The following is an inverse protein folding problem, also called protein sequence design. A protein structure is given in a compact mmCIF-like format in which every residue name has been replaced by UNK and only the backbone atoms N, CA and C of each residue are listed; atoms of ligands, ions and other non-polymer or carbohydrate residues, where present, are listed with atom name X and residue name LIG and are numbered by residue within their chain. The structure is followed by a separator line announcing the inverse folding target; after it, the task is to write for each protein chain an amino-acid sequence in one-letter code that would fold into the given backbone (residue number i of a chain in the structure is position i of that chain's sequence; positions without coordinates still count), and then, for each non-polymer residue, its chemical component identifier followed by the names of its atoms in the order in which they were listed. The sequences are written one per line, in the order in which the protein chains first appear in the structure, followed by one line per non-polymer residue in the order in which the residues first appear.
data_IF_335266609889
#
_entry.id   IF_335266609889
#
_cell.length_a   1.000
_cell.length_b   1.000
_cell.length_c   1.000
_cell.angle_alpha   90.00
_cell.angle_beta   90.00
_cell.angle_gamma   90.00
#
_symmetry.space_group_name_H-M   'P 1'
#
loop_
_entity.id
_entity.type
_entity.pdbx_description
1 polymer ?
#
# COMPACT_ATOMS: atom_id res chain seq x y z
N UNK A 1 13.13 -6.11 -7.31
CA UNK A 1 13.83 -7.59 -6.36
C UNK A 1 14.97 -6.46 -5.23
N UNK A 2 16.10 -5.77 -5.85
CA UNK A 2 16.70 -5.79 -4.57
C UNK A 2 16.08 -4.67 -3.32
N UNK A 3 15.18 -3.61 -4.28
CA UNK A 3 14.53 -2.60 -3.35
C UNK A 3 13.60 -3.02 -2.59
N UNK A 4 13.15 -4.25 -3.04
CA UNK A 4 11.63 -5.74 -2.26
C UNK A 4 12.30 -5.71 -1.16
N UNK A 5 13.97 -6.86 -1.56
CA UNK A 5 14.59 -7.15 -0.10
C UNK A 5 15.01 -6.29 1.30
N UNK A 6 15.69 -4.74 0.44
CA UNK A 6 15.93 -3.71 1.36
C UNK A 6 14.69 -3.49 2.40
N UNK A 7 13.32 -2.77 1.68
CA UNK A 7 12.09 -2.68 2.28
C UNK A 7 11.91 -3.63 3.47
N UNK A 8 12.06 -5.43 3.09
CA UNK A 8 11.78 -6.48 3.88
C UNK A 8 12.32 -5.85 4.91
N UNK A 9 13.74 -6.11 4.79
CA UNK A 9 14.53 -6.00 5.83
C UNK A 9 14.64 -4.81 6.92
N UNK A 10 14.58 -3.58 6.34
CA UNK A 10 14.19 -2.00 6.77
C UNK A 10 12.87 -2.42 7.63
N UNK A 11 11.60 -3.04 7.24
CA UNK A 11 10.37 -3.37 7.68
C UNK A 11 10.42 -4.47 9.52
N UNK A 12 11.16 -5.50 8.97
CA UNK A 12 11.50 -6.59 9.69
C UNK A 12 12.82 -6.12 11.29
N UNK A 13 13.49 -5.48 10.79
CA UNK A 13 14.18 -4.54 11.69
C UNK A 13 13.93 -3.42 12.79
N UNK A 14 12.67 -2.67 12.04
CA UNK A 14 11.77 -2.06 12.93
C UNK A 14 10.95 -2.50 13.70
N UNK A 15 10.17 -3.85 13.06
CA UNK A 15 9.42 -4.51 14.00
C UNK A 15 10.07 -5.07 15.10
N UNK A 16 11.42 -5.25 15.17
CA UNK A 16 12.39 -5.98 16.22
C UNK A 16 12.30 -4.33 17.27
N UNK A 17 12.38 -3.36 16.43
CA UNK A 17 12.51 -1.92 17.18
C UNK A 17 11.49 -1.59 18.09
N UNK A 18 10.29 -1.73 17.20
CA UNK A 18 8.75 -1.88 18.12
C UNK A 18 8.76 -2.58 19.08
N UNK A 19 8.90 -3.47 18.81
CA UNK A 19 8.70 -4.59 20.03
C UNK A 19 9.67 -4.34 21.26
N UNK A 20 10.77 -4.47 20.88
CA UNK A 20 11.42 -3.53 22.09
C UNK A 20 11.15 -2.10 22.92
N UNK A 21 10.89 -1.35 22.11
CA UNK A 21 9.54 -0.24 22.84
C UNK A 21 8.73 -0.80 23.61
N UNK A 22 7.58 -1.10 22.79
CA UNK A 22 6.56 -1.29 23.17
C UNK A 22 6.44 -2.23 24.20
N UNK A 23 7.07 -3.02 24.20
CA UNK A 23 6.64 -4.94 24.76
C UNK A 23 8.32 -4.98 25.65
N UNK A 24 9.39 -4.26 25.57
CA UNK A 24 10.42 -4.23 26.38
C UNK A 24 10.75 -6.02 26.28
N UNK A 25 10.25 -6.91 25.47
CA UNK A 25 10.82 -8.24 25.25
C UNK A 25 10.41 -8.59 23.99
N UNK A 26 11.10 -9.58 23.22
CA UNK A 26 11.58 -9.80 21.87
C UNK A 26 10.46 -11.62 21.85
N UNK A 27 9.55 -11.29 22.05
CA UNK A 27 8.67 -12.52 21.96
C UNK A 27 7.73 -12.88 20.70
N UNK A 28 7.76 -14.09 19.98
CA UNK A 28 7.14 -14.72 18.75
C UNK A 28 5.76 -13.46 18.57
N UNK A 29 4.84 -13.69 19.71
CA UNK A 29 3.69 -12.71 19.94
C UNK A 29 3.65 -11.51 19.54
N UNK A 30 4.86 -10.59 19.80
CA UNK A 30 5.01 -9.43 19.81
C UNK A 30 5.23 -9.16 18.26
N UNK A 31 6.39 -10.39 17.39
CA UNK A 31 6.29 -9.80 16.34
C UNK A 31 5.89 -10.36 15.39
N UNK A 32 4.47 -11.44 16.02
CA UNK A 32 3.42 -11.38 14.80
C UNK A 32 2.51 -10.21 14.86
N UNK A 33 2.44 -9.87 16.09
CA UNK A 33 1.07 -8.71 16.28
C UNK A 33 1.84 -7.33 15.52
N UNK A 34 2.93 -7.06 15.52
CA UNK A 34 3.84 -6.10 15.26
C UNK A 34 4.04 -6.00 13.37
N UNK A 35 4.69 -7.33 12.81
CA UNK A 35 4.41 -7.50 11.54
C UNK A 35 3.22 -7.45 10.69
N UNK A 36 2.05 -7.84 11.81
CA UNK A 36 0.94 -7.96 11.06
C UNK A 36 0.60 -6.60 10.83
N UNK A 37 0.46 -5.41 11.23
CA UNK A 37 0.44 -4.01 11.25
C UNK A 37 0.89 -3.40 10.15
N UNK A 38 2.12 -4.00 9.81
CA UNK A 38 3.03 -3.46 8.84
C UNK A 38 3.20 -3.76 7.96
N UNK A 39 2.83 -5.44 7.87
CA UNK A 39 2.84 -5.77 6.50
C UNK A 39 1.61 -5.67 5.52
N UNK A 40 -0.18 -5.06 6.72
CA UNK A 40 -1.15 -4.69 6.25
C UNK A 40 -0.90 -3.58 5.56
N UNK A 41 -0.42 -2.34 6.64
CA UNK A 41 -0.61 -1.01 5.98
C UNK A 41 0.23 -0.97 4.54
N UNK A 42 1.42 -1.69 4.44
CA UNK A 42 2.26 -2.22 3.48
C UNK A 42 1.74 -2.66 2.09
N UNK A 43 0.82 -3.44 2.49
CA UNK A 43 -0.24 -4.18 0.98
C UNK A 43 -1.47 -3.25 1.00
N UNK A 44 -1.85 -2.92 2.13
CA UNK A 44 -3.19 -1.57 1.58
C UNK A 44 -2.68 -0.49 0.69
N UNK A 45 -1.36 0.14 1.02
CA UNK A 45 -0.29 1.34 0.23
C UNK A 45 -0.33 0.48 -1.16
N UNK A 46 0.36 -0.51 -1.45
CA UNK A 46 0.76 -0.83 -2.47
C UNK A 46 -0.82 -1.48 -3.66
N UNK A 47 -1.77 -1.71 -2.76
CA UNK A 47 -3.03 -2.13 -3.45
C UNK A 47 -3.83 -0.49 -4.34
N UNK A 48 -3.47 0.50 -3.11
CA UNK A 48 -3.96 1.21 -3.35
C UNK A 48 -3.39 2.33 -4.12
N UNK A 49 -1.85 2.03 -4.34
CA UNK A 49 -1.34 3.00 -5.90
C UNK A 49 -1.33 2.19 -7.16
N UNK A 50 -1.58 0.79 -6.68
CA UNK A 50 -2.56 -0.16 -7.64
C UNK A 50 -3.45 0.02 -8.50
N UNK A 51 -4.74 0.44 -7.42
CA UNK A 51 -5.33 0.91 -8.29
C UNK A 51 -5.50 2.38 -8.47
N UNK A 52 -4.83 3.00 -7.98
CA UNK A 52 -4.73 4.28 -8.68
C UNK A 52 -3.63 4.55 -10.24
N UNK A 53 -2.74 3.98 -9.95
CA UNK A 53 -2.24 3.41 -11.34
C UNK A 53 -3.28 2.96 -12.32
N UNK A 54 -3.71 1.87 -12.04
CA UNK A 54 -4.64 1.19 -12.88
C UNK A 54 -5.88 2.22 -13.33
N UNK A 55 -6.23 3.24 -13.01
CA UNK A 55 -7.23 4.11 -13.78
C UNK A 55 -8.33 4.12 -12.86
N UNK A 56 -8.61 3.23 -12.03
CA UNK A 56 -9.99 3.58 -11.50
C UNK A 56 -10.43 4.66 -10.68
N UNK A 57 -9.43 5.66 -10.61
CA UNK A 57 -10.08 7.14 -9.67
C UNK A 57 -10.40 8.02 -11.09
N UNK A 58 -9.92 7.86 -11.88
CA UNK A 58 -9.96 8.66 -13.20
C UNK A 58 -11.31 7.96 -13.98
N UNK A 59 -11.72 6.80 -14.28
CA UNK A 59 -12.77 6.26 -14.38
C UNK A 59 -14.19 6.69 -14.04
N UNK A 60 -14.15 6.96 -12.44
CA UNK A 60 -14.66 7.34 -11.31
C UNK A 60 -15.01 8.86 -11.75
N UNK A 61 -14.14 9.41 -11.68
CA UNK A 61 -13.97 11.06 -12.10
C UNK A 61 -14.44 11.50 -13.68
N UNK A 62 -14.72 10.74 -14.25
CA UNK A 62 -15.32 10.94 -15.68
C UNK A 62 -16.27 10.84 -15.72
N UNK A 63 -16.74 9.21 -15.28
CA UNK A 63 -18.39 9.33 -14.72
C UNK A 63 -18.91 10.40 -14.57
N UNK A 64 -18.51 10.40 -12.81
CA UNK A 64 -19.05 11.60 -12.45
C UNK A 64 -19.35 12.71 -13.10
N UNK A 65 -18.02 13.59 -13.74
CA UNK A 65 -18.22 14.66 -14.86
C UNK A 65 -19.54 14.32 -15.63
N UNK A 66 -19.28 13.34 -16.19
CA UNK A 66 -20.53 12.90 -17.53
C UNK A 66 -21.61 12.89 -17.12
N UNK A 67 -22.44 12.72 -16.25
CA UNK A 67 -23.14 12.95 -15.16
C UNK A 67 -23.47 14.20 -14.87
N UNK A 68 -22.91 14.77 -14.10
CA UNK A 68 -22.69 16.19 -13.59
C UNK A 68 -23.04 17.94 -14.74
N UNK A 69 -22.01 17.46 -16.02
CA UNK A 69 -21.31 18.41 -16.42
C UNK A 69 -21.72 18.47 -17.90
N UNK A 70 -23.46 18.26 -18.07
CA UNK A 70 -23.98 17.85 -19.26
C UNK A 70 -24.00 18.98 -20.30
N UNK A 71 -24.16 20.43 -19.74
CA UNK A 71 -24.94 21.49 -20.09
C UNK A 71 -23.99 23.09 -20.31
N UNK A 72 -22.72 22.43 -20.12
CA UNK A 72 -21.60 23.84 -20.17
C UNK A 72 -20.74 23.51 -21.66
N UNK A 73 -20.72 24.30 -22.09
CA UNK A 73 -19.82 24.09 -23.68
C UNK A 73 -18.71 25.00 -23.53
N UNK A 74 -18.43 25.45 -22.26
CA UNK A 74 -17.40 26.51 -21.89
C UNK A 74 -16.20 25.64 -21.57
N UNK A 75 -16.71 24.27 -20.86
CA UNK A 75 -15.38 23.30 -19.44
C UNK A 75 -14.61 22.51 -20.45
N UNK A 76 -14.92 22.64 -21.82
CA UNK A 76 -14.55 21.41 -22.46
C UNK A 76 -13.10 21.72 -23.03
N UNK A 77 -12.85 22.87 -23.09
CA UNK A 77 -11.55 23.14 -22.92
C UNK A 77 -10.53 23.35 -21.79
N UNK A 78 -10.62 23.42 -20.86
CA UNK A 78 -10.02 23.68 -19.58
C UNK A 78 -10.15 21.86 -18.46
N UNK A 79 -11.43 21.16 -19.21
CA UNK A 79 -11.47 19.73 -18.81
C UNK A 79 -10.60 18.96 -19.18
N UNK A 80 -9.27 19.20 -20.38
CA UNK A 80 -8.46 18.35 -21.05
C UNK A 80 -7.51 18.38 -20.38
N UNK A 81 -7.47 20.13 -19.69
CA UNK A 81 -5.80 20.34 -18.54
C UNK A 81 -6.11 19.19 -17.55
N UNK A 82 -7.06 19.01 -17.01
CA UNK A 82 -6.45 17.92 -15.49
C UNK A 82 -5.85 16.81 -15.98
N UNK A 83 -4.91 16.74 -15.29
CA UNK A 83 -3.90 15.37 -15.12
C UNK A 83 -4.63 14.12 -14.67
N UNK A 84 -4.75 13.36 -14.97
CA UNK A 84 -5.49 11.85 -14.57
C UNK A 84 -4.52 11.84 -13.24
N UNK A 85 -5.30 11.40 -12.33
CA UNK A 85 -4.32 10.95 -10.83
C UNK A 85 -3.79 9.35 -11.14
N UNK A 86 -3.91 8.31 -12.05
CA UNK A 86 -3.46 7.78 -12.33
C UNK A 86 -1.55 8.05 -13.40
N UNK A 87 -1.69 9.00 -13.75
CA UNK A 87 -0.27 10.00 -14.27
C UNK A 87 0.34 10.57 -13.26
N UNK A 88 -0.37 11.03 -12.15
CA UNK A 88 0.09 11.68 -11.46
C UNK A 88 1.37 10.83 -10.17
N UNK A 89 0.86 9.87 -10.01
CA UNK A 89 1.10 8.26 -9.15
C UNK A 89 2.03 7.87 -9.68
N UNK A 90 3.59 8.40 -9.81
CA UNK A 90 4.91 7.67 -10.57
C UNK A 90 5.34 6.45 -8.95
N UNK A 91 5.16 6.76 -8.19
CA UNK A 91 5.21 5.33 -7.60
C UNK A 91 5.32 4.10 -7.72
N UNK A 92 6.60 3.38 -7.56
CA UNK A 92 6.65 1.92 -8.30
C UNK A 92 6.05 1.06 -7.03
N UNK A 93 5.02 0.41 -7.58
CA UNK A 93 4.25 -0.79 -6.34
C UNK A 93 4.92 -1.94 -6.45
N UNK A 94 5.74 -2.69 -7.04
CA UNK A 94 6.25 -3.68 -6.90
C UNK A 94 7.03 -3.39 -5.55
N UNK A 95 8.02 -2.67 -5.06
CA UNK A 95 8.66 -2.98 -3.76
C UNK A 95 7.35 -2.84 -2.54
N UNK A 96 6.69 -1.97 -2.61
CA UNK A 96 6.06 -1.72 -1.11
C UNK A 96 4.69 -2.91 -1.38
N UNK A 97 3.97 -3.32 -2.58
CA UNK A 97 3.18 -4.56 -2.27
C UNK A 97 4.16 -5.57 -1.87
N UNK A 98 5.08 -6.02 -2.48
CA UNK A 98 6.21 -7.49 -2.71
C UNK A 98 6.92 -7.37 -1.16
N UNK A 99 7.28 -6.32 -0.42
CA UNK A 99 7.84 -6.22 0.90
C UNK A 99 6.67 -6.72 1.84
N UNK A 100 5.53 -6.39 1.33
CA UNK A 100 3.94 -6.35 2.74
C UNK A 100 3.71 -7.71 2.59
N UNK A 101 3.70 -8.41 1.38
CA UNK A 101 3.59 -9.54 1.16
C UNK A 101 4.37 -10.81 1.36
N UNK A 102 6.04 -10.38 1.56
CA UNK A 102 7.03 -11.55 2.02
C UNK A 102 6.95 -10.98 3.35
N UNK A 103 6.54 -10.17 4.12
CA UNK A 103 6.45 -9.77 5.81
C UNK A 103 4.85 -10.29 6.16
N UNK A 104 4.37 -10.21 5.21
CA UNK A 104 2.79 -11.09 6.01
C UNK A 104 2.98 -12.68 5.57
N UNK A 105 3.88 -13.25 4.66
CA UNK A 105 3.89 -14.72 4.56
C UNK A 105 5.10 -15.19 5.85
N UNK A 106 5.62 -14.77 6.66
CA UNK A 106 6.56 -14.54 7.73
C UNK A 106 5.79 -14.69 9.01
N UNK A 107 4.90 -13.79 8.87
CA UNK A 107 3.90 -13.43 9.82
C UNK A 107 2.80 -14.44 10.38
N UNK A 108 2.42 -15.10 9.21
CA UNK A 108 1.64 -16.33 9.04
C UNK A 108 2.05 -17.46 9.15
N UNK A 109 3.79 -17.63 8.77
CA UNK A 109 4.79 -18.69 9.20
C UNK A 109 4.69 -18.92 10.84
N UNK A 110 4.75 -17.57 11.56
CA UNK A 110 4.75 -17.40 12.64
C UNK A 110 3.79 -17.44 14.01
N UNK A 111 2.08 -16.95 12.77
CA UNK A 111 1.38 -17.38 13.61
C UNK A 111 0.85 -18.76 13.58
N UNK A 112 1.50 -19.77 12.92
CA UNK A 112 1.05 -21.03 12.45
C UNK A 112 1.72 -21.91 13.60
N UNK A 113 2.91 -21.34 13.92
CA UNK A 113 4.41 -21.45 14.96
C UNK A 113 3.49 -21.47 15.95
N UNK A 114 3.05 -20.54 16.20
CA UNK A 114 2.30 -20.31 17.91
C UNK A 114 1.38 -20.62 18.44
N UNK A 115 0.48 -21.12 17.15
CA UNK A 115 -0.52 -22.28 17.83
C UNK A 115 -0.53 -23.62 17.09
N UNK A 116 0.75 -24.02 16.71
CA UNK A 116 0.98 -25.72 16.93
C UNK A 116 1.71 -26.09 18.02
#
# INVERSE_FOLDING_TARGET
MKQTFILTGVSLAFTVVISLITYSEITLLSFINISFLISGALLLSGLLILVTQGGFFDAITHSFRSVFHTNSAVDKDDMERIRPLSELVSLEVSPIFLSGLLLAVLMLAGLFMYYQ
#
